data_IF_898049795863
#
_entry.id   IF_898049795863
#
_cell.length_a   1.000
_cell.length_b   1.000
_cell.length_c   1.000
_cell.angle_alpha   90.00
_cell.angle_beta   90.00
_cell.angle_gamma   90.00
#
_symmetry.space_group_name_H-M   'P 1'
#
loop_
_entity.id
_entity.type
_entity.pdbx_description
1 polymer ?
#
# COMPACT_ATOMS: atom_id res chain seq x y z
N UNK A 1 -11.08 -12.00 14.82
CA UNK A 1 -10.38 -11.48 15.52
C UNK A 1 -9.14 -11.08 14.93
N UNK A 2 -8.46 -9.31 15.28
CA UNK A 2 -7.89 -9.10 14.61
C UNK A 2 -6.23 -9.46 14.54
N UNK A 3 -5.77 -9.36 12.75
CA UNK A 3 -4.64 -10.14 12.73
C UNK A 3 -3.39 -9.75 13.77
N UNK A 4 -2.44 -10.58 14.18
CA UNK A 4 -0.61 -10.09 13.90
C UNK A 4 -0.02 -9.31 12.90
N UNK A 5 -0.78 -9.87 11.78
CA UNK A 5 -0.11 -9.91 10.37
C UNK A 5 -0.79 -9.60 9.22
N UNK A 6 -0.65 -8.90 8.29
CA UNK A 6 -1.12 -9.33 7.15
C UNK A 6 0.13 -9.22 5.71
N UNK A 7 0.10 -10.24 4.62
CA UNK A 7 0.68 -10.41 3.87
C UNK A 7 0.09 -10.18 2.13
N UNK A 8 0.79 -9.62 1.38
CA UNK A 8 0.03 -9.74 -0.32
C UNK A 8 0.86 -10.80 -0.45
N UNK A 9 -0.03 -11.73 -1.53
CA UNK A 9 0.48 -13.16 -1.81
C UNK A 9 1.58 -12.79 -3.13
N UNK A 10 1.68 -13.32 -3.85
CA UNK A 10 2.18 -13.73 -5.66
C UNK A 10 0.99 -13.20 -6.21
N UNK A 11 1.43 -12.17 -7.21
CA UNK A 11 0.50 -12.25 -8.22
C UNK A 11 -0.06 -13.38 -9.12
N UNK A 12 -1.18 -13.35 -9.28
CA UNK A 12 -1.57 -14.59 -10.25
C UNK A 12 -1.60 -13.81 -11.58
N UNK A 13 -0.53 -14.50 -12.87
CA UNK A 13 -0.23 -13.82 -13.99
C UNK A 13 -1.80 -14.21 -15.18
N UNK A 14 -2.68 -15.33 -14.66
CA UNK A 14 -3.86 -15.48 -15.40
C UNK A 14 -4.88 -14.56 -15.48
N UNK A 15 -5.33 -14.28 -13.73
CA UNK A 15 -6.24 -13.90 -13.65
C UNK A 15 -5.73 -12.52 -13.34
N UNK A 16 -4.84 -12.00 -13.65
CA UNK A 16 -4.45 -10.29 -13.30
C UNK A 16 -4.20 -10.22 -11.69
N UNK A 17 -4.83 -11.12 -10.87
CA UNK A 17 -4.81 -10.45 -9.22
C UNK A 17 -4.19 -10.76 -8.54
N UNK A 18 -4.31 -10.82 -7.30
CA UNK A 18 -3.62 -10.94 -5.97
C UNK A 18 -4.33 -11.19 -4.49
N UNK A 19 -4.00 -12.31 -3.27
CA UNK A 19 -4.17 -12.40 -2.43
C UNK A 19 -3.62 -11.18 -1.54
N UNK A 20 -4.41 -10.37 -0.71
CA UNK A 20 -4.68 -10.55 0.96
C UNK A 20 -4.68 -11.89 1.84
N UNK A 21 -3.43 -11.91 2.07
CA UNK A 21 -3.30 -13.28 3.13
C UNK A 21 -3.26 -12.99 4.99
N UNK A 22 -3.71 -13.32 5.57
CA UNK A 22 -4.29 -12.83 6.75
C UNK A 22 -3.00 -13.87 7.76
N UNK A 23 -2.60 -13.85 9.20
CA UNK A 23 -2.14 -14.84 9.88
C UNK A 23 -2.62 -16.04 9.67
N UNK A 24 -1.57 -16.95 9.49
CA UNK A 24 -2.09 -18.52 9.34
C UNK A 24 -1.82 -18.80 7.78
N UNK A 25 -1.74 -18.21 6.83
CA UNK A 25 -1.77 -18.03 5.11
C UNK A 25 -2.94 -18.32 4.84
N UNK A 26 -4.22 -17.78 5.56
CA UNK A 26 -5.36 -17.70 5.06
C UNK A 26 -6.04 -16.12 4.06
N UNK A 27 -6.15 -16.62 3.46
CA UNK A 27 -6.55 -15.64 1.85
C UNK A 27 -7.77 -14.96 2.51
N UNK A 28 -7.98 -13.40 3.12
CA UNK A 28 -9.03 -13.17 3.22
C UNK A 28 -9.67 -11.99 2.23
N UNK A 29 -9.28 -11.65 1.01
CA UNK A 29 -9.29 -11.18 0.19
C UNK A 29 -8.81 -11.11 -1.06
N UNK A 30 -9.33 -10.89 -2.41
CA UNK A 30 -8.72 -11.17 -3.67
C UNK A 30 -8.64 -9.46 -4.39
N UNK A 31 -7.61 -8.99 -4.57
CA UNK A 31 -7.44 -7.70 -5.32
C UNK A 31 -7.15 -7.77 -7.18
N UNK A 32 -7.35 -6.81 -8.18
CA UNK A 32 -7.00 -6.73 -9.17
C UNK A 32 -5.47 -6.19 -8.62
N UNK A 33 -4.34 -6.87 -9.90
CA UNK A 33 -2.96 -6.90 -9.55
C UNK A 33 -2.78 -5.03 -9.62
N UNK A 34 -3.95 -4.74 -10.38
CA UNK A 34 -3.22 -3.05 -10.53
C UNK A 34 -4.79 -2.50 -9.80
N UNK A 35 -4.46 -1.45 -8.90
CA UNK A 35 -5.81 -1.24 -8.67
C UNK A 35 -5.98 0.50 -8.57
N UNK A 36 -5.22 1.13 -9.80
CA UNK A 36 -5.39 2.25 -10.28
C UNK A 36 -6.98 2.50 -10.52
N UNK A 37 -7.88 3.56 -10.30
CA UNK A 37 -8.96 3.94 -10.19
C UNK A 37 -10.01 3.43 -9.32
N UNK A 38 -11.08 3.14 -9.75
CA UNK A 38 -12.43 2.70 -9.07
C UNK A 38 -12.34 0.98 -9.05
N UNK A 39 -12.71 0.17 -8.26
CA UNK A 39 -12.78 -0.95 -8.51
C UNK A 39 -13.44 -1.49 -6.98
N UNK A 40 -14.34 -2.65 -7.14
CA UNK A 40 -15.42 -3.65 -6.34
C UNK A 40 -14.39 -5.00 -6.18
N UNK A 41 -14.07 -4.80 -4.60
CA UNK A 41 -13.91 -6.22 -4.11
C UNK A 41 -14.03 -6.70 -2.63
N UNK A 42 -14.03 -7.79 -2.69
CA UNK A 42 -15.09 -8.94 -1.82
C UNK A 42 -13.91 -8.78 -0.76
N UNK A 43 -14.31 -8.87 0.58
CA UNK A 43 -13.11 -8.73 1.80
C UNK A 43 -14.00 -9.68 2.27
N UNK A 44 -13.96 -11.13 2.76
CA UNK A 44 -14.05 -12.07 3.43
C UNK A 44 -16.26 -12.29 4.00
N UNK A 45 -16.15 -11.74 2.51
CA UNK A 45 -18.01 -11.59 2.57
C UNK A 45 -18.46 -10.45 2.28
N UNK A 46 -17.61 -9.48 2.85
CA UNK A 46 -18.46 -8.09 2.78
C UNK A 46 -17.78 -7.28 1.08
N UNK A 47 -18.53 -6.41 0.92
CA UNK A 47 -18.68 -5.76 -0.54
C UNK A 47 -17.93 -4.58 -0.27
N UNK A 48 -16.48 -4.55 -1.03
CA UNK A 48 -15.84 -3.01 -0.71
C UNK A 48 -15.73 -2.38 -1.91
N UNK A 49 -15.93 -0.73 -1.99
CA UNK A 49 -15.39 -0.52 -3.10
C UNK A 49 -14.10 0.72 -2.73
N UNK A 50 -13.13 0.51 -3.43
CA UNK A 50 -12.27 1.19 -3.34
C UNK A 50 -12.05 2.20 -4.37
N UNK A 51 -11.19 3.53 -4.08
CA UNK A 51 -10.26 4.34 -4.88
C UNK A 51 -9.08 4.72 -4.76
N UNK A 52 -8.43 4.19 -5.60
CA UNK A 52 -7.08 4.50 -5.66
C UNK A 52 -6.34 5.76 -6.53
N UNK A 53 -5.88 6.51 -5.99
CA UNK A 53 -5.47 7.60 -7.09
C UNK A 53 -3.63 7.77 -6.50
N UNK A 54 -3.23 8.74 -7.24
CA UNK A 54 -1.82 9.12 -6.72
C UNK A 54 -1.56 9.77 -5.27
N UNK A 55 -2.54 10.38 -5.20
CA UNK A 55 -2.39 11.54 -3.49
C UNK A 55 -3.52 11.20 -2.41
N UNK A 56 -4.54 10.04 -2.90
CA UNK A 56 -5.32 9.28 -1.94
C UNK A 56 -6.24 8.35 -2.46
N UNK A 57 -6.38 7.32 -1.27
CA UNK A 57 -6.83 6.19 -1.30
C UNK A 57 -7.96 6.22 -0.48
N UNK A 58 -9.38 5.58 -1.00
CA UNK A 58 -10.17 5.33 -0.13
C UNK A 58 -11.22 4.18 -0.19
N UNK A 59 -11.67 3.56 0.84
CA UNK A 59 -12.44 2.35 0.81
C UNK A 59 -13.37 2.80 1.65
N UNK A 60 -14.76 2.36 0.79
CA UNK A 60 -16.03 2.19 1.11
C UNK A 60 -16.43 1.00 2.14
N UNK A 61 -16.91 0.84 2.65
CA UNK A 61 -17.65 -0.33 3.50
C UNK A 61 -18.81 -0.18 4.48
N UNK A 62 -19.89 -0.21 3.59
CA UNK A 62 -20.89 -0.07 4.08
C UNK A 62 -21.35 1.15 4.46
N UNK A 63 -21.49 2.06 5.71
CA UNK A 63 -21.62 3.21 5.48
C UNK A 63 -20.42 3.72 6.16
N UNK A 64 -19.29 2.91 6.31
CA UNK A 64 -18.00 3.55 6.90
C UNK A 64 -16.73 3.78 5.55
N UNK A 65 -16.36 5.01 5.74
CA UNK A 65 -15.22 5.35 5.07
C UNK A 65 -13.81 5.65 5.21
N UNK A 66 -12.95 4.68 4.52
CA UNK A 66 -11.44 5.01 5.02
C UNK A 66 -10.71 5.35 4.59
N UNK A 67 -10.23 6.74 4.63
CA UNK A 67 -9.29 7.47 3.98
C UNK A 67 -7.67 7.89 3.98
N UNK A 68 -7.28 8.00 3.04
CA UNK A 68 -5.28 8.11 2.84
C UNK A 68 -5.13 9.27 1.97
N UNK A 69 -4.53 10.06 2.84
CA UNK A 69 -3.83 11.12 1.69
C UNK A 69 -2.35 11.45 1.61
N UNK A 70 -2.30 12.55 0.56
CA UNK A 70 -0.57 12.88 0.79
C UNK A 70 -0.67 14.05 -0.04
N UNK A 71 0.27 15.60 0.19
CA UNK A 71 -0.09 16.10 -0.69
C UNK A 71 0.54 16.49 -1.77
N UNK A 72 1.55 15.91 -2.46
CA UNK A 72 1.98 15.16 -3.23
C UNK A 72 1.44 14.51 -4.22
N UNK A 73 2.32 13.09 -4.00
CA UNK A 73 1.95 11.92 -4.55
C UNK A 73 2.90 10.44 -3.68
N UNK A 74 2.54 9.65 -3.43
CA UNK A 74 2.91 8.47 -2.10
C UNK A 74 4.29 8.08 -2.52
N UNK A 75 4.79 8.38 -4.03
CA UNK A 75 6.24 7.94 -4.24
C UNK A 75 7.18 8.94 -3.40
N UNK A 76 6.85 10.21 -2.91
CA UNK A 76 7.42 11.13 -2.26
C UNK A 76 7.16 11.41 -0.76
N UNK A 77 6.20 10.29 -0.14
CA UNK A 77 5.44 11.25 0.76
C UNK A 77 6.48 10.54 1.82
N UNK A 78 6.49 11.13 3.01
CA UNK A 78 7.22 11.02 4.37
C UNK A 78 6.18 10.62 5.46
N UNK A 79 4.95 11.20 5.55
CA UNK A 79 3.67 11.00 6.31
C UNK A 79 2.93 10.91 5.45
N UNK A 80 1.66 9.90 5.60
CA UNK A 80 0.65 9.97 5.45
C UNK A 80 -0.48 10.30 5.71
N UNK A 81 -1.50 11.27 5.80
CA UNK A 81 -2.94 11.39 7.03
C UNK A 81 -3.63 10.43 6.48
N UNK A 82 -4.39 9.81 7.96
CA UNK A 82 -5.18 8.52 7.16
C UNK A 82 -6.34 8.87 8.56
N UNK A 83 -7.57 8.79 7.79
CA UNK A 83 -8.99 8.66 8.35
C UNK A 83 -9.66 7.21 8.47
N UNK A 84 -9.79 6.85 10.04
CA UNK A 84 -10.35 5.18 10.07
C UNK A 84 -11.51 4.88 10.23
N UNK A 85 -12.70 5.75 9.52
CA UNK A 85 -13.82 5.60 9.79
C UNK A 85 -13.84 6.57 10.96
N UNK A 86 -13.38 8.21 11.16
CA UNK A 86 -13.71 8.88 12.09
C UNK A 86 -12.32 8.82 13.36
N UNK A 87 -11.51 7.75 12.97
CA UNK A 87 -10.51 7.73 13.95
C UNK A 87 -9.39 8.18 13.05
N UNK A 88 -8.50 9.52 13.36
CA UNK A 88 -7.80 10.27 12.62
C UNK A 88 -6.35 9.06 13.23
N UNK A 89 -5.59 9.26 11.77
CA UNK A 89 -3.80 7.83 12.45
C UNK A 89 -3.46 9.11 11.59
N UNK A 90 -1.99 8.48 11.20
CA UNK A 90 -1.18 8.89 10.34
C UNK A 90 0.16 7.68 10.13
N UNK A 91 0.82 7.45 8.80
CA UNK A 91 1.75 6.61 8.60
C UNK A 91 3.31 7.89 8.82
N UNK A 92 4.01 7.29 9.48
CA UNK A 92 5.26 7.56 9.16
C UNK A 92 6.35 6.86 8.90
N UNK A 93 7.21 7.55 7.54
CA UNK A 93 8.07 7.11 7.03
C UNK A 93 9.64 7.12 8.45
N UNK A 94 10.16 6.23 8.96
CA UNK A 94 11.45 6.64 9.46
C UNK A 94 12.96 6.45 9.01
N UNK A 95 13.02 5.51 8.36
CA UNK A 95 13.96 5.38 7.78
C UNK A 95 13.79 4.40 6.39
N UNK A 96 14.62 4.91 4.84
CA UNK A 96 14.26 4.84 3.63
C UNK A 96 12.99 4.26 3.34
N UNK A 97 12.57 3.01 3.86
CA UNK A 97 11.22 2.44 3.40
C UNK A 97 10.30 2.01 4.34
N UNK A 98 10.80 1.96 5.91
CA UNK A 98 9.81 1.40 7.13
C UNK A 98 9.35 3.00 7.28
N UNK A 99 8.26 1.99 7.45
CA UNK A 99 6.70 2.95 8.36
C UNK A 99 6.34 2.35 9.15
N UNK A 100 5.58 3.38 9.94
CA UNK A 100 5.23 3.30 11.10
C UNK A 100 3.82 3.39 10.83
N UNK A 101 2.17 3.30 11.40
CA UNK A 101 1.42 3.41 11.83
C UNK A 101 0.98 4.26 13.40
N UNK A 102 0.60 5.06 13.31
CA UNK A 102 0.48 6.07 14.87
C UNK A 102 -0.88 6.69 14.71
N UNK A 103 -1.98 6.15 16.01
CA UNK A 103 -3.07 6.88 16.33
C UNK A 103 -2.89 8.65 16.21
N UNK A 104 -3.67 9.23 16.99
CA UNK A 104 -3.73 10.65 17.19
C UNK A 104 -2.93 11.13 18.90
N UNK A 105 -2.65 10.02 19.03
CA UNK A 105 -1.70 10.42 20.47
C UNK A 105 -0.98 9.90 20.35
N UNK A 106 0.20 9.19 18.96
CA UNK A 106 0.84 9.06 19.20
C UNK A 106 1.45 7.17 19.60
N UNK A 107 0.16 6.79 19.76
CA UNK A 107 0.53 5.26 19.54
C UNK A 107 0.34 4.59 18.87
N UNK A 108 1.85 3.30 18.48
CA UNK A 108 2.05 2.88 17.42
C UNK A 108 1.04 1.72 17.31
N UNK A 109 -0.07 1.35 16.06
CA UNK A 109 -1.39 1.05 15.16
C UNK A 109 -0.59 -0.59 14.79
N UNK A 110 1.12 0.00 13.85
CA UNK A 110 1.18 -1.43 13.24
C UNK A 110 2.76 -0.91 12.55
N UNK A 111 3.53 -1.36 11.49
CA UNK A 111 4.56 -1.12 10.60
C UNK A 111 4.44 -2.21 10.03
N UNK A 112 4.66 -1.37 8.64
CA UNK A 112 5.53 -1.85 7.19
C UNK A 112 7.00 -1.90 6.87
N UNK A 113 7.30 -2.60 6.06
CA UNK A 113 8.80 -2.16 5.22
C UNK A 113 9.04 -2.87 3.95
N UNK A 114 9.36 -1.82 3.33
CA UNK A 114 9.86 -2.04 1.81
C UNK A 114 10.98 -2.83 1.51
N UNK A 115 12.13 -2.73 2.69
CA UNK A 115 13.27 -3.56 2.69
C UNK A 115 13.16 -5.19 2.38
N UNK A 116 14.35 -5.42 1.83
CA UNK A 116 14.72 -7.17 1.68
C UNK A 116 13.34 -8.11 0.74
N UNK A 117 12.12 -7.48 0.44
CA UNK A 117 11.30 -8.40 -0.12
C UNK A 117 10.36 -7.31 -0.93
N UNK A 118 10.21 -5.95 -1.06
CA UNK A 118 9.85 -5.21 -2.02
C UNK A 118 8.23 -5.20 -2.28
N UNK A 119 7.55 -5.11 -3.16
CA UNK A 119 6.30 -5.52 -3.03
C UNK A 119 5.90 -6.73 -3.17
N UNK A 120 6.89 -7.85 -3.86
CA UNK A 120 6.32 -8.85 -3.86
C UNK A 120 6.07 -10.13 -2.81
N UNK A 121 6.39 -9.49 -2.02
CA UNK A 121 5.81 -9.81 -0.40
C UNK A 121 6.19 -8.66 0.86
N UNK A 122 5.49 -7.86 0.79
CA UNK A 122 4.81 -6.82 1.34
C UNK A 122 3.79 -7.24 2.52
N UNK A 123 4.70 -7.52 4.00
CA UNK A 123 4.22 -7.64 5.45
C UNK A 123 3.39 -6.43 5.94
N UNK A 124 2.21 -5.99 6.58
CA UNK A 124 2.04 -5.21 7.80
C UNK A 124 2.09 -6.02 9.14
N UNK A 125 2.36 -5.32 9.80
CA UNK A 125 2.28 -6.11 11.61
C UNK A 125 1.53 -5.10 12.13
N UNK A 126 0.98 -5.56 12.91
CA UNK A 126 0.17 -4.69 13.64
C UNK A 126 0.30 -5.23 15.60
N UNK A 127 -0.42 -4.14 16.13
CA UNK A 127 -0.16 -3.94 17.24
C UNK A 127 -1.32 -5.12 18.38
N UNK A 128 -1.00 -5.79 18.82
CA UNK A 128 -2.74 -6.31 19.18
C UNK A 128 -3.69 -5.66 19.66
N UNK A 129 -4.97 -5.35 19.82
CA UNK A 129 -5.89 -4.81 20.27
C UNK A 129 -5.99 -3.47 19.93
N UNK A 130 -5.27 -3.00 18.94
CA UNK A 130 -5.31 -1.48 18.60
C UNK A 130 -6.16 -1.04 17.38
N UNK A 131 -6.23 -2.09 16.30
CA UNK A 131 -6.87 -2.02 15.04
C UNK A 131 -7.99 -3.46 14.98
N UNK A 132 -9.01 -2.76 13.85
CA UNK A 132 -10.06 -3.80 14.15
C UNK A 132 -9.70 -4.72 12.64
N UNK A 133 -10.22 -5.40 12.28
CA UNK A 133 -10.22 -6.42 11.22
C UNK A 133 -10.32 -5.29 9.43
N UNK A 134 -11.41 -4.62 9.56
CA UNK A 134 -11.06 -3.62 8.47
C UNK A 134 -10.28 -2.59 8.14
N UNK A 135 -9.59 -2.01 9.49
CA UNK A 135 -8.70 -1.32 9.64
C UNK A 135 -7.39 -1.91 9.37
N UNK A 136 -6.94 -3.02 9.43
CA UNK A 136 -6.05 -3.79 9.14
C UNK A 136 -6.11 -4.10 7.36
N UNK A 137 -7.31 -4.56 7.30
CA UNK A 137 -7.22 -4.90 5.77
C UNK A 137 -7.01 -3.31 4.83
N UNK A 138 -7.49 -2.13 5.26
CA UNK A 138 -7.23 -1.25 4.76
C UNK A 138 -5.60 -0.66 5.16
N UNK A 139 -5.42 -0.92 5.96
CA UNK A 139 -3.61 -0.07 6.25
C UNK A 139 -2.41 -1.14 5.52
N UNK A 140 -3.01 -2.17 5.59
CA UNK A 140 -2.52 -3.33 3.99
C UNK A 140 -2.10 -2.82 2.73
N UNK A 141 -3.60 -2.08 2.69
CA UNK A 141 -3.72 -1.89 0.80
C UNK A 141 -3.28 -0.70 0.88
N UNK A 142 -3.40 0.58 1.64
CA UNK A 142 -1.83 1.73 1.96
C UNK A 142 -0.90 1.38 1.60
N UNK A 143 -0.65 0.17 2.26
CA UNK A 143 1.41 -0.47 2.43
C UNK A 143 1.38 -0.40 1.04
N UNK A 144 0.74 -0.99 0.65
CA UNK A 144 1.30 -1.98 -0.82
C UNK A 144 0.90 -0.59 -1.62
N UNK A 145 0.08 -0.07 -1.61
CA UNK A 145 -0.10 1.35 -2.43
C UNK A 145 1.34 2.05 -2.87
N UNK A 146 1.93 2.43 -1.19
CA UNK A 146 3.05 3.10 -1.15
C UNK A 146 4.29 2.61 -1.74
N UNK A 147 4.70 1.46 -1.66
CA UNK A 147 5.48 0.50 -1.99
C UNK A 147 5.31 0.58 -3.27
N UNK A 148 4.01 0.08 -4.71
CA UNK A 148 3.86 0.30 -5.70
C UNK A 148 4.31 1.72 -6.26
N UNK A 149 3.94 2.85 -5.99
CA UNK A 149 4.20 4.19 -6.04
C UNK A 149 5.50 4.10 -5.71
N UNK A 150 6.55 3.94 -4.98
CA UNK A 150 7.86 4.21 -4.79
C UNK A 150 8.82 3.12 -6.09
N UNK A 151 8.03 2.02 -5.85
CA UNK A 151 8.61 1.25 -7.34
C UNK A 151 8.48 1.81 -8.49
N UNK A 152 7.56 2.21 -8.96
CA UNK A 152 7.12 2.33 -10.25
C UNK A 152 7.90 4.05 -10.63
N UNK A 153 8.19 4.80 -9.74
CA UNK A 153 8.50 6.12 -9.96
C UNK A 153 10.32 5.80 -9.97
N UNK A 154 10.74 4.93 -9.30
CA UNK A 154 12.20 4.40 -9.56
C UNK A 154 12.51 3.94 -11.26
N UNK A 155 11.71 3.10 -11.36
CA UNK A 155 11.47 2.02 -12.81
C UNK A 155 11.78 3.55 -13.94
N UNK A 156 10.63 4.19 -13.78
CA UNK A 156 10.85 5.43 -14.65
C UNK A 156 12.03 6.17 -14.60
N UNK A 157 12.97 6.49 -13.48
CA UNK A 157 14.02 7.47 -13.32
C UNK A 157 15.06 6.49 -13.79
N UNK A 158 15.11 4.97 -13.65
CA UNK A 158 16.22 4.01 -14.40
C UNK A 158 16.07 4.38 -16.17
N UNK A 159 14.58 4.25 -16.60
CA UNK A 159 14.32 3.96 -18.22
C UNK A 159 15.04 5.18 -18.67
N UNK A 160 14.56 6.22 -17.96
CA UNK A 160 15.23 7.81 -18.52
C UNK A 160 16.62 7.59 -18.39
N UNK A 161 17.23 7.23 -17.21
CA UNK A 161 19.00 7.41 -17.28
C UNK A 161 19.14 6.93 -18.32
N UNK A 162 18.72 5.40 -18.71
CA UNK A 162 19.10 4.63 -19.96
C UNK A 162 19.56 5.56 -21.40
N UNK A 163 17.90 6.17 -21.56
CA UNK A 163 17.60 7.10 -23.06
C UNK A 163 18.63 7.70 -22.77
N UNK A 164 19.16 8.47 -21.77
CA UNK A 164 19.84 9.62 -21.62
C UNK A 164 21.11 9.42 -22.02
N UNK A 165 21.79 8.13 -21.49
CA UNK A 165 23.27 7.55 -21.67
C UNK A 165 23.10 6.73 -23.24
N UNK A 166 22.04 6.30 -23.15
CA UNK A 166 22.29 5.98 -25.12
C UNK A 166 22.05 7.29 -26.09
N UNK A 167 21.57 8.30 -25.92
CA UNK A 167 21.76 9.33 -26.60
C UNK A 167 22.99 9.86 -26.65
N UNK A 168 23.68 10.26 -25.42
CA UNK A 168 24.87 10.98 -25.13
C UNK A 168 25.87 9.72 -25.63
N UNK A 169 26.01 8.49 -25.97
CA UNK A 169 26.92 7.71 -26.55
C UNK A 169 26.64 7.77 -27.91
N UNK A 170 25.26 8.22 -28.82
CA UNK A 170 25.27 7.80 -29.92
C UNK A 170 25.66 9.36 -30.40
N UNK A 171 25.98 10.54 -29.40
CA UNK A 171 26.25 12.07 -29.49
C UNK A 171 27.73 11.51 -30.20
N UNK A 172 28.47 10.96 -29.01
CA UNK A 172 30.49 11.30 -29.02
C UNK A 172 30.58 10.40 -29.98
N UNK A 173 29.77 9.19 -30.32
CA UNK A 173 30.44 8.15 -31.55
C UNK A 173 29.89 8.83 -32.70
N UNK A 174 29.21 10.33 -32.86
CA UNK A 174 29.29 10.82 -34.44
C UNK A 174 30.06 11.89 -34.53
#
# INVERSE_FOLDING_TARGET
MAWNYTGWGQRDAKEHTVALIAEGDTAIATFPAQLEGITQVEVQGTPWKLSQGQRSITAEVGQRTFKAGVAKKFSSAKEIELDLAGRSARAICEKRSDWVYEDASGEKLGQFSGGNNGVRHSYTEFEAGKTSEEEQVFLSLVSRTVLESKLSSMSIALIGSLVLISLFLVLVFL
#
